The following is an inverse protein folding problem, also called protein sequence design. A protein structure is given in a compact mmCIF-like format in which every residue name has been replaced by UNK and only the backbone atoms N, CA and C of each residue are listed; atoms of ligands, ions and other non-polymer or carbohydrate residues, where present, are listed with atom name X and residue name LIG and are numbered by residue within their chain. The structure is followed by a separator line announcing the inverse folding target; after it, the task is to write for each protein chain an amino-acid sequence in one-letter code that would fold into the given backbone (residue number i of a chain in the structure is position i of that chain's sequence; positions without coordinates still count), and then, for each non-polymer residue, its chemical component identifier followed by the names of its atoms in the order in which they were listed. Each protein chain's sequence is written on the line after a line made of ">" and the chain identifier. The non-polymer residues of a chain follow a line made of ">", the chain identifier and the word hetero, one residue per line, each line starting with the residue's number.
data_IF_876315859852
#
_entry.id   IF_876315859852
#
_cell.length_a   1.000
_cell.length_b   1.000
_cell.length_c   1.000
_cell.angle_alpha   90.00
_cell.angle_beta   90.00
_cell.angle_gamma   90.00
#
_symmetry.space_group_name_H-M   'P 1'
#
loop_
_entity.id
_entity.type
_entity.pdbx_description
1 polymer ?
#
# COMPACT_ATOMS: atom_id res chain seq x y z
N UNK A 1 -29.81 22.13 -14.40
CA UNK A 1 -28.43 21.93 -13.78
C UNK A 1 -28.03 21.02 -12.45
N UNK A 2 -27.87 19.76 -12.62
CA UNK A 2 -27.68 18.56 -11.18
C UNK A 2 -26.20 18.57 -11.84
N UNK A 3 -25.36 19.32 -10.89
CA UNK A 3 -24.31 18.76 -10.94
C UNK A 3 -24.00 17.68 -9.37
N UNK A 4 -24.28 16.59 -10.55
CA UNK A 4 -23.94 15.24 -9.83
C UNK A 4 -22.25 15.12 -9.28
N UNK A 5 -22.07 15.38 -7.97
CA UNK A 5 -20.62 14.69 -7.75
C UNK A 5 -20.41 13.70 -8.04
N UNK A 6 -19.39 13.42 -8.35
CA UNK A 6 -19.24 11.81 -8.74
C UNK A 6 -18.38 10.93 -7.37
N UNK A 7 -19.65 10.93 -7.00
CA UNK A 7 -19.15 9.86 -5.84
C UNK A 7 -18.48 8.70 -6.29
N UNK A 8 -16.86 8.05 -6.03
CA UNK A 8 -16.46 7.26 -6.70
C UNK A 8 -16.91 5.90 -6.94
N UNK A 9 -17.11 5.53 -8.06
CA UNK A 9 -18.15 4.45 -8.46
C UNK A 9 -17.17 3.49 -8.71
N UNK A 10 -16.98 2.81 -7.74
CA UNK A 10 -16.63 1.07 -7.93
C UNK A 10 -17.72 0.53 -9.11
N UNK A 11 -16.23 -0.08 -10.46
CA UNK A 11 -17.61 -0.71 -11.08
C UNK A 11 -17.18 -2.09 -11.35
N UNK A 12 -18.25 -2.80 -11.21
CA UNK A 12 -18.05 -4.18 -10.83
C UNK A 12 -18.07 -5.25 -12.27
N UNK A 13 -17.39 -6.13 -12.84
CA UNK A 13 -17.80 -6.79 -13.87
C UNK A 13 -19.14 -7.91 -13.71
N UNK A 14 -19.64 -8.08 -12.44
CA UNK A 14 -21.16 -8.63 -12.39
C UNK A 14 -20.91 -8.50 -10.54
N UNK A 15 -21.96 -9.27 -10.40
CA UNK A 15 -22.81 -9.37 -8.95
C UNK A 15 -22.21 -10.10 -8.06
N UNK A 16 -21.31 -11.12 -8.79
CA UNK A 16 -20.35 -12.08 -7.82
C UNK A 16 -19.54 -11.38 -7.46
N UNK A 17 -18.17 -10.61 -8.24
CA UNK A 17 -17.26 -9.59 -8.22
C UNK A 17 -17.81 -8.49 -7.30
N UNK A 18 -18.71 -8.26 -7.38
CA UNK A 18 -19.66 -6.79 -6.02
C UNK A 18 -19.39 -7.68 -5.08
N UNK A 19 -20.31 -8.92 -4.24
CA UNK A 19 -20.21 -9.27 -2.98
C UNK A 19 -18.79 -9.54 -2.71
N UNK A 20 -18.24 -10.39 -3.52
CA UNK A 20 -16.93 -11.14 -3.17
C UNK A 20 -15.98 -9.83 -2.82
N UNK A 21 -15.95 -8.62 -3.51
CA UNK A 21 -15.21 -7.29 -2.97
C UNK A 21 -15.78 -6.78 -1.88
N UNK A 22 -16.87 -6.95 -1.95
CA UNK A 22 -17.88 -6.59 -0.27
C UNK A 22 -17.27 -7.36 0.91
N UNK A 23 -17.40 -8.36 1.00
CA UNK A 23 -16.84 -9.87 1.54
C UNK A 23 -15.20 -9.06 2.30
N UNK A 24 -13.97 -8.58 1.19
CA UNK A 24 -12.89 -8.73 1.54
C UNK A 24 -12.67 -7.55 1.86
N UNK A 25 -12.67 -6.97 1.26
CA UNK A 25 -11.75 -4.82 0.97
C UNK A 25 -12.58 -4.14 1.25
N UNK A 26 -14.18 -4.16 1.24
CA UNK A 26 -14.69 -2.98 0.80
C UNK A 26 -14.87 -2.92 2.84
N UNK A 27 -14.62 -3.31 3.97
CA UNK A 27 -15.00 -3.14 5.36
C UNK A 27 -14.01 -1.82 5.86
N UNK A 28 -12.53 -1.76 5.27
CA UNK A 28 -11.89 -0.63 5.67
C UNK A 28 -12.03 0.41 4.45
N UNK A 29 -12.19 0.32 3.37
CA UNK A 29 -12.11 1.01 2.05
C UNK A 29 -13.31 2.35 2.34
N UNK A 30 -14.38 1.60 2.85
CA UNK A 30 -15.74 2.50 2.42
C UNK A 30 -16.02 3.61 3.58
N UNK A 31 -15.08 3.72 4.72
CA UNK A 31 -15.07 4.23 5.55
C UNK A 31 -13.65 5.48 5.38
N UNK A 32 -12.90 5.26 4.58
CA UNK A 32 -11.67 6.07 4.01
C UNK A 32 -11.97 6.44 2.78
N UNK A 33 -12.71 5.90 1.57
CA UNK A 33 -12.37 6.45 0.42
C UNK A 33 -12.92 7.67 -0.05
N UNK A 34 -14.04 7.99 0.78
CA UNK A 34 -14.53 9.38 0.47
C UNK A 34 -13.64 10.40 0.76
N UNK A 35 -12.81 10.47 1.95
CA UNK A 35 -12.35 11.58 2.36
C UNK A 35 -10.64 11.03 1.81
N UNK A 36 -10.33 10.32 0.97
CA UNK A 36 -9.27 10.11 0.19
C UNK A 36 -9.46 10.72 -1.44
N UNK A 37 -10.87 10.51 -1.91
CA UNK A 37 -11.16 11.32 -2.90
C UNK A 37 -11.32 13.03 -2.62
N UNK A 38 -12.18 12.89 -1.47
CA UNK A 38 -12.40 14.68 -1.29
C UNK A 38 -10.68 15.18 -1.36
N UNK A 39 -9.85 14.83 -0.80
CA UNK A 39 -8.27 15.52 -1.03
C UNK A 39 -7.64 15.24 -1.91
N UNK A 40 -8.14 14.61 -3.16
CA UNK A 40 -7.20 14.07 -4.54
C UNK A 40 -6.35 13.23 -4.23
N UNK A 41 -6.48 12.23 -3.31
CA UNK A 41 -5.33 11.37 -3.37
C UNK A 41 -6.23 10.02 -3.54
N UNK A 42 -5.05 9.65 -4.98
CA UNK A 42 -5.76 8.38 -5.13
C UNK A 42 -5.87 7.16 -4.38
N UNK A 43 -6.88 6.15 -4.63
CA UNK A 43 -7.14 5.07 -4.19
C UNK A 43 -6.32 4.04 -4.18
N UNK A 44 -5.66 4.04 -5.22
CA UNK A 44 -4.49 2.81 -5.82
C UNK A 44 -3.58 2.05 -5.49
N UNK A 45 -3.34 3.01 -3.99
CA UNK A 45 -2.08 2.52 -3.48
C UNK A 45 -2.16 0.76 -2.60
N UNK A 46 -1.74 0.04 -3.31
CA UNK A 46 -0.98 -1.29 -2.82
C UNK A 46 -0.30 -1.16 -1.35
N UNK A 47 0.04 -0.10 -1.35
CA UNK A 47 0.80 0.07 0.51
C UNK A 47 -0.54 -0.19 1.23
N UNK A 48 -1.37 0.08 1.32
CA UNK A 48 -3.31 0.38 1.68
C UNK A 48 -3.41 -1.37 1.75
N UNK A 49 -3.73 -1.72 0.88
CA UNK A 49 -4.04 -2.97 0.14
C UNK A 49 -3.41 -3.80 1.50
N UNK A 50 -1.66 -4.24 1.52
CA UNK A 50 -0.87 -4.85 2.45
C UNK A 50 -0.95 -4.66 3.68
N UNK A 51 -1.27 -3.23 3.99
CA UNK A 51 -2.13 -3.41 5.15
C UNK A 51 -3.07 -3.88 6.08
N UNK A 52 -4.23 -3.84 5.08
CA UNK A 52 -5.46 -4.40 5.08
C UNK A 52 -5.10 -5.83 5.30
N UNK A 53 -4.45 -6.47 4.73
CA UNK A 53 -3.90 -8.01 4.70
C UNK A 53 -3.94 -8.28 6.14
N UNK A 54 -3.08 -7.39 7.28
CA UNK A 54 -2.71 -7.59 8.17
C UNK A 54 -3.27 -6.72 9.04
N UNK A 55 -3.58 -7.20 10.60
CA UNK A 55 -3.76 -6.35 11.66
C UNK A 55 -2.42 -5.82 12.07
N UNK A 56 -2.15 -4.51 12.88
CA UNK A 56 -1.87 -3.77 13.58
C UNK A 56 -0.53 -4.48 14.19
N UNK A 57 -1.03 -5.97 14.93
CA UNK A 57 -0.14 -6.52 15.80
C UNK A 57 0.59 -7.85 14.64
N UNK A 58 -0.71 -8.08 13.89
CA UNK A 58 0.38 -9.02 13.01
C UNK A 58 1.61 -8.28 12.57
N UNK A 59 1.22 -7.49 11.93
CA UNK A 59 2.17 -6.85 10.53
C UNK A 59 3.50 -6.33 11.60
N UNK A 60 3.25 -5.73 12.75
CA UNK A 60 4.32 -4.88 13.73
C UNK A 60 5.20 -6.41 14.16
N UNK A 61 4.59 -7.39 14.52
CA UNK A 61 5.26 -8.64 14.90
C UNK A 61 6.28 -9.38 13.90
N UNK A 62 5.96 -9.44 12.54
CA UNK A 62 6.55 -9.85 11.08
C UNK A 62 7.44 -8.87 10.75
N UNK A 63 7.88 -7.51 11.08
CA UNK A 63 8.24 -6.68 10.54
C UNK A 63 9.24 -6.82 12.02
N UNK A 64 9.25 -6.99 13.01
CA UNK A 64 10.07 -6.85 14.24
C UNK A 64 11.21 -7.87 14.07
N UNK A 65 10.52 -9.70 13.60
CA UNK A 65 10.85 -10.90 13.18
C UNK A 65 12.07 -10.51 11.77
N UNK A 66 11.83 -10.28 10.92
CA UNK A 66 12.54 -9.43 9.46
C UNK A 66 13.49 -8.62 9.95
N UNK A 67 13.66 -7.58 10.65
CA UNK A 67 14.50 -6.56 11.32
C UNK A 67 15.18 -7.79 12.05
N UNK A 68 15.23 -8.42 12.76
CA UNK A 68 15.74 -9.41 13.57
C UNK A 68 16.94 -9.95 12.56
N UNK A 69 16.57 -10.42 11.48
CA UNK A 69 17.18 -11.56 10.75
C UNK A 69 18.53 -10.84 9.80
N UNK A 70 19.71 -11.49 10.18
CA UNK A 70 21.05 -11.14 9.25
C UNK A 70 20.98 -11.81 7.87
N UNK A 71 20.76 -10.86 7.61
CA UNK A 71 20.95 -11.07 5.58
C UNK A 71 22.00 -11.47 5.36
N UNK A 72 22.79 -12.80 4.88
CA UNK A 72 24.34 -13.01 4.68
C UNK A 72 24.54 -12.13 3.08
N UNK A 73 23.17 -12.51 2.48
CA UNK A 73 23.23 -12.09 0.96
C UNK A 73 22.19 -10.80 0.50
N UNK A 74 22.71 -9.55 0.79
CA UNK A 74 21.18 -8.97 0.47
C UNK A 74 21.00 -8.92 -0.79
N UNK A 75 21.44 -9.25 -2.01
CA UNK A 75 20.94 -9.33 -3.06
C UNK A 75 19.74 -10.92 -3.54
N UNK A 76 19.92 -11.58 -2.47
CA UNK A 76 18.84 -12.54 -2.18
C UNK A 76 17.58 -12.61 -1.37
N UNK A 77 17.50 -11.00 -0.38
CA UNK A 77 16.46 -10.70 0.37
C UNK A 77 15.29 -10.39 -0.09
N UNK A 78 14.26 -11.38 0.25
CA UNK A 78 12.83 -11.63 -0.04
C UNK A 78 12.69 -12.89 -0.90
N UNK A 79 13.74 -13.26 -1.52
CA UNK A 79 14.08 -14.82 -2.33
C UNK A 79 13.95 -16.21 -1.41
N UNK A 80 13.11 -17.17 -1.85
CA UNK A 80 13.20 -18.09 -1.18
C UNK A 80 14.88 -19.23 -1.45
N UNK A 81 15.08 -19.94 -0.76
CA UNK A 81 16.49 -20.85 -0.46
C UNK A 81 17.08 -20.96 -1.94
N UNK A 82 16.33 -21.25 -2.79
CA UNK A 82 16.37 -21.32 -4.30
C UNK A 82 16.35 -20.34 -5.48
N UNK A 83 16.13 -19.00 -4.48
CA UNK A 83 16.23 -17.76 -5.24
C UNK A 83 14.84 -17.54 -5.72
N UNK A 84 13.61 -18.35 -5.59
CA UNK A 84 12.74 -17.82 -6.12
C UNK A 84 11.73 -16.66 -5.67
N UNK A 85 11.19 -15.25 -6.53
CA UNK A 85 10.66 -14.64 -5.92
C UNK A 85 9.55 -15.47 -4.95
N UNK A 86 8.57 -14.69 -3.99
CA UNK A 86 7.33 -15.02 -3.80
C UNK A 86 6.60 -14.42 -3.51
N UNK A 87 5.57 -13.66 -4.59
CA UNK A 87 5.06 -12.26 -4.46
C UNK A 87 3.57 -12.53 -3.70
N UNK A 88 3.18 -13.70 -2.96
CA UNK A 88 2.61 -13.56 -1.61
C UNK A 88 2.59 -13.36 -0.18
N UNK A 89 4.47 -13.40 -0.28
CA UNK A 89 5.12 -13.31 0.75
C UNK A 89 5.26 -11.97 1.07
N UNK A 90 4.95 -11.78 2.39
CA UNK A 90 4.98 -10.30 3.04
C UNK A 90 6.33 -10.16 3.29
N UNK A 91 7.59 -11.16 3.38
CA UNK A 91 8.84 -10.66 2.97
C UNK A 91 9.67 -10.37 2.25
N UNK A 92 8.90 -11.01 1.28
CA UNK A 92 9.20 -10.30 -0.11
C UNK A 92 9.14 -8.54 -0.40
N UNK A 93 8.09 -8.41 0.13
CA UNK A 93 7.15 -7.16 0.36
C UNK A 93 8.13 -6.15 0.92
N UNK A 94 8.78 -6.19 1.77
CA UNK A 94 9.56 -6.22 2.90
C UNK A 94 10.56 -5.79 2.47
N UNK A 95 11.64 -6.63 1.41
CA UNK A 95 12.72 -6.35 1.01
C UNK A 95 13.06 -5.73 -0.34
N UNK A 96 11.62 -5.17 -0.77
CA UNK A 96 11.61 -4.55 -1.84
C UNK A 96 12.57 -3.26 -2.06
N UNK A 97 13.41 -2.91 -3.03
CA UNK A 97 13.92 -1.99 -3.31
C UNK A 97 13.66 -0.50 -2.74
N UNK A 98 13.80 0.60 -2.09
CA UNK A 98 13.82 1.87 -1.56
C UNK A 98 14.31 2.85 -2.23
N UNK A 99 15.78 2.76 -2.96
CA UNK A 99 16.02 3.97 -3.94
C UNK A 99 15.83 5.43 -2.97
N UNK A 100 15.65 5.14 -1.10
CA UNK A 100 15.40 6.15 -1.22
C UNK A 100 16.41 7.51 -1.37
N UNK A 101 17.76 7.55 -1.59
CA UNK A 101 18.67 8.03 -1.58
C UNK A 101 18.74 8.92 -2.62
N UNK A 102 18.02 8.59 -3.79
CA UNK A 102 18.25 8.88 -5.49
C UNK A 102 16.76 9.83 -5.72
N UNK A 103 16.29 9.86 -4.42
CA UNK A 103 14.63 10.31 -4.50
C UNK A 103 14.70 12.09 -3.85
N UNK A 104 13.95 12.88 -4.50
CA UNK A 104 14.22 14.14 -4.04
C UNK A 104 13.44 14.61 -2.30
N UNK A 105 14.04 15.76 -1.59
CA UNK A 105 13.56 15.82 -0.58
C UNK A 105 12.26 16.25 -0.28
N UNK A 106 11.48 16.71 -1.91
CA UNK A 106 9.99 17.57 -2.17
C UNK A 106 9.09 16.08 -1.97
N UNK A 107 9.65 15.05 -2.97
CA UNK A 107 8.83 13.73 -3.16
C UNK A 107 9.02 13.17 -1.71
N UNK A 108 9.60 12.65 -1.22
CA UNK A 108 9.75 12.20 0.57
C UNK A 108 9.05 12.85 0.98
N UNK A 109 8.70 14.45 1.12
CA UNK A 109 7.99 15.54 1.92
C UNK A 109 6.37 14.53 1.46
N UNK A 110 6.05 14.58 0.18
CA UNK A 110 4.70 14.66 -0.13
C UNK A 110 4.67 13.24 0.05
N UNK A 111 5.46 12.13 0.40
CA UNK A 111 5.00 10.74 0.52
C UNK A 111 4.97 10.50 1.78
N UNK A 112 5.50 11.12 2.55
CA UNK A 112 5.20 11.59 4.18
C UNK A 112 3.86 11.98 4.45
N UNK A 113 3.61 12.86 3.57
CA UNK A 113 2.29 13.46 4.10
C UNK A 113 0.80 12.34 3.28
N UNK A 114 1.33 11.90 2.35
CA UNK A 114 -0.23 10.47 2.22
C UNK A 114 0.44 9.40 3.50
N UNK A 115 1.32 9.19 3.94
CA UNK A 115 1.73 7.99 4.91
C UNK A 115 0.57 8.72 6.30
N UNK A 116 0.77 9.66 6.70
CA UNK A 116 0.21 10.68 7.78
C UNK A 116 -1.42 10.54 7.80
N UNK A 117 -1.92 11.04 6.19
CA UNK A 117 -3.36 11.05 5.97
C UNK A 117 -3.76 9.61 6.53
N UNK A 118 -3.56 8.69 5.43
CA UNK A 118 -4.11 7.30 5.88
C UNK A 118 -3.68 6.95 7.15
N UNK A 119 -2.49 7.14 8.19
CA UNK A 119 -2.36 6.51 9.66
C UNK A 119 -3.45 7.38 10.27
N UNK A 120 -3.88 8.26 9.95
CA UNK A 120 -4.92 9.55 10.71
C UNK A 120 -6.58 8.51 10.36
N UNK A 121 -6.75 8.24 9.06
CA UNK A 121 -7.98 7.54 8.79
C UNK A 121 -7.67 5.91 9.39
N UNK A 122 -6.92 5.45 9.62
CA UNK A 122 -6.62 4.09 9.90
C UNK A 122 -7.28 4.25 11.28
N UNK A 123 -6.73 5.31 12.30
CA UNK A 123 -6.65 5.36 13.49
C UNK A 123 -8.19 6.16 13.70
N UNK A 124 -9.08 7.00 12.81
CA UNK A 124 -10.76 6.93 13.18
C UNK A 124 -11.33 6.36 12.70
N UNK A 125 -10.72 5.03 11.95
CA UNK A 125 -11.51 3.82 11.54
C UNK A 125 -12.43 3.36 12.84
N UNK A 126 -11.07 3.04 13.79
CA UNK A 126 -11.47 2.55 14.51
C UNK A 126 -11.48 0.74 14.45
N UNK A 127 -11.12 0.76 13.38
CA UNK A 127 -11.34 -0.89 12.82
C UNK A 127 -9.95 -1.76 12.38
N UNK A 128 -8.33 -0.62 12.22
CA UNK A 128 -7.52 -1.15 12.03
C UNK A 128 -6.51 -1.66 13.66
N UNK A 129 -6.92 -0.52 14.49
CA UNK A 129 -5.73 -0.56 15.48
C UNK A 129 -6.79 -1.80 16.56
N UNK A 130 -6.72 -2.83 16.26
CA UNK A 130 -7.69 -4.06 16.78
C UNK A 130 -6.64 -4.91 17.77
N UNK A 131 -6.56 -5.83 18.79
CA UNK A 131 -6.15 -6.94 19.19
C UNK A 131 -6.00 -8.04 18.91
N UNK A 132 -5.43 -9.00 19.44
CA UNK A 132 -5.69 -10.53 18.50
C UNK A 132 -7.12 -11.14 18.32
N UNK A 133 -8.01 -10.47 19.44
CA UNK A 133 -9.24 -11.05 19.94
C UNK A 133 -10.18 -10.18 18.79
N UNK A 134 -9.73 -9.35 17.63
CA UNK A 134 -10.75 -8.49 17.06
C UNK A 134 -11.13 -7.06 17.77
N UNK A 135 -10.94 -7.06 19.20
CA UNK A 135 -11.21 -5.64 19.84
C UNK A 135 -10.43 -4.27 19.49
N UNK A 136 -11.15 -2.75 18.94
CA UNK A 136 -11.01 -2.03 18.94
C UNK A 136 -9.89 -1.43 20.12
N UNK A 137 -8.39 -0.98 20.00
CA UNK A 137 -7.36 -0.79 20.43
C UNK A 137 -7.64 0.96 20.81
N UNK A 138 -7.25 1.15 21.88
CA UNK A 138 -6.07 3.02 21.72
C UNK A 138 -4.96 2.80 21.10
N UNK A 139 -4.87 3.01 20.52
CA UNK A 139 -3.11 2.73 19.49
C UNK A 139 -2.21 4.22 20.65
N UNK A 140 -1.24 3.45 21.17
CA UNK A 140 -0.01 4.58 21.71
C UNK A 140 0.57 5.46 20.51
N UNK A 141 0.96 6.50 20.90
CA UNK A 141 1.87 7.45 20.31
C UNK A 141 3.06 6.67 19.68
N UNK A 142 3.87 5.89 19.68
CA UNK A 142 4.43 4.68 19.11
C UNK A 142 3.88 3.96 18.43
N UNK A 143 2.80 3.41 18.42
CA UNK A 143 2.12 2.70 17.80
C UNK A 143 1.81 3.47 16.28
N UNK A 144 0.94 4.40 16.70
CA UNK A 144 0.61 5.66 15.40
C UNK A 144 2.41 5.96 14.85
N UNK A 145 3.59 6.33 15.32
CA UNK A 145 4.63 6.23 14.94
C UNK A 145 5.23 5.31 13.72
N UNK A 146 4.87 4.41 14.39
CA UNK A 146 5.55 2.75 13.82
C UNK A 146 4.36 2.77 12.49
N UNK A 147 2.95 2.46 12.65
CA UNK A 147 2.34 2.86 11.42
C UNK A 147 2.81 3.21 9.97
N UNK A 148 3.04 4.85 10.86
CA UNK A 148 3.11 5.68 9.82
C UNK A 148 4.72 5.40 9.26
N UNK A 149 5.62 5.26 9.70
CA UNK A 149 6.56 4.80 9.01
C UNK A 149 6.91 3.60 8.07
N UNK A 150 6.19 2.50 8.57
CA UNK A 150 5.35 1.47 7.66
C UNK A 150 4.87 1.96 6.25
N UNK A 151 3.79 2.85 6.79
CA UNK A 151 3.29 3.47 5.74
C UNK A 151 4.24 4.02 4.39
N UNK A 152 4.96 4.61 4.81
CA UNK A 152 6.04 5.20 4.28
C UNK A 152 6.87 4.74 3.47
N UNK A 153 7.35 3.41 4.52
CA UNK A 153 8.33 2.21 3.74
C UNK A 153 7.36 1.39 2.62
N UNK A 154 6.18 1.20 2.64
CA UNK A 154 5.66 0.34 1.60
C UNK A 154 5.40 1.53 -0.07
N UNK A 155 4.78 2.50 0.58
CA UNK A 155 4.69 3.53 -0.64
C UNK A 155 5.86 3.69 -1.19
N UNK A 156 7.53 3.92 -0.83
CA UNK A 156 8.71 3.85 -1.61
C UNK A 156 9.54 3.03 -2.09
N UNK A 157 9.00 1.51 -1.31
CA UNK A 157 9.04 0.49 -1.98
C UNK A 157 7.89 0.05 -3.49
N UNK A 158 6.71 0.11 -3.17
CA UNK A 158 5.96 0.08 -4.40
C UNK A 158 6.20 1.21 -5.74
N UNK A 159 6.82 2.25 -5.36
CA UNK A 159 6.77 3.30 -6.15
C UNK A 159 7.75 3.11 -7.32
N UNK A 160 8.99 2.71 -6.28
CA UNK A 160 10.65 2.31 -6.87
C UNK A 160 10.52 1.23 -7.88
N UNK A 161 9.08 -0.23 -7.16
CA UNK A 161 9.39 -1.21 -7.83
C UNK A 161 8.09 -1.47 -9.13
N UNK A 162 7.54 -0.34 -9.18
CA UNK A 162 6.51 -0.30 -10.09
C UNK A 162 6.86 -0.25 -11.18
N UNK A 163 6.53 -1.32 -11.90
CA UNK A 163 7.04 -1.31 -13.48
C UNK A 163 5.37 -0.78 -14.21
N UNK A 164 5.32 0.49 -14.99
CA UNK A 164 4.22 0.50 -16.01
C UNK A 164 4.30 0.48 -16.88
N UNK A 165 3.73 -0.39 -17.52
CA UNK A 165 3.21 -0.62 -18.62
C UNK A 165 2.32 -0.31 -19.25
N UNK A 166 1.89 0.78 -20.34
CA UNK A 166 1.18 1.32 -21.31
C UNK A 166 1.43 1.46 -22.65
N UNK A 167 -0.37 1.30 -23.68
CA UNK A 167 0.21 1.41 -24.69
C UNK A 167 0.84 3.20 -24.93
N UNK A 168 1.34 3.83 -25.96
CA UNK A 168 1.06 5.13 -26.24
C UNK A 168 0.72 4.78 -28.03
N UNK A 169 -0.47 5.77 -28.08
CA UNK A 169 -0.57 5.88 -29.48
C UNK A 169 -0.30 6.66 -29.97
N UNK A 170 0.93 6.52 -31.34
CA UNK A 170 1.42 7.19 -31.93
C UNK A 170 1.58 7.23 -33.35
N UNK A 171 -0.19 8.50 -33.93
CA UNK A 171 -0.82 8.30 -34.91
C UNK A 171 -1.81 7.66 -35.20
N UNK A 172 -1.62 6.53 -35.78
CA UNK A 172 -2.62 5.68 -36.39
C UNK A 172 -2.06 3.91 -35.78
N UNK A 173 -1.05 4.35 -35.20
CA UNK A 173 -0.55 2.87 -34.70
C UNK A 173 -0.41 2.82 -33.22
N UNK A 174 -0.37 1.36 -32.48
CA UNK A 174 0.10 1.59 -31.50
C UNK A 174 1.53 1.27 -30.56
N UNK A 175 2.08 2.04 -29.58
CA UNK A 175 3.48 1.35 -29.37
C UNK A 175 3.31 0.89 -27.85
N UNK A 176 3.58 -0.36 -27.98
CA UNK A 176 4.07 -0.82 -26.47
C UNK A 176 5.23 0.25 -25.59
N UNK A 177 4.76 0.42 -24.97
CA UNK A 177 5.75 1.18 -23.79
C UNK A 177 6.20 0.54 -22.56
N UNK A 178 6.80 0.22 -22.01
CA UNK A 178 8.09 -0.47 -21.05
C UNK A 178 8.14 0.36 -20.33
N UNK A 179 7.96 1.25 -18.87
CA UNK A 179 8.68 2.19 -18.34
C UNK A 179 9.44 1.08 -17.07
N UNK A 180 10.10 1.31 -17.30
CA UNK A 180 11.25 0.47 -16.40
C UNK A 180 11.73 1.47 -15.55
N UNK A 181 10.85 2.22 -14.10
CA UNK A 181 11.98 2.69 -13.70
C UNK A 181 12.55 2.10 -12.48
N UNK A 182 13.98 2.19 -13.20
CA UNK A 182 15.26 1.62 -12.90
C UNK A 182 15.92 3.31 -12.51
N UNK A 183 15.91 3.80 -11.07
CA UNK A 183 16.62 4.83 -10.75
C UNK A 183 17.55 4.16 -9.60
#
# INVERSE_FOLDING_TARGET
>A
MNERKDEGVVIFCDEECRLQYLSEDHWLECVLLPTLLAIEMPCTNLPYKILKSFNHEEIKTMVKELRGQKQDKPESAGCSAEGIYKPSSYETVHYLCQNKEQTTSQYLYVQAQHAFVITKLLHKSGRYFIDGQGATISPERQDLISTGALLLSHILRMECNQHTVYDEKVGTKYKFVVTVIVI
#
